data_IF_851801662162
#
_entry.id   IF_851801662162
#
_cell.length_a   1.000
_cell.length_b   1.000
_cell.length_c   1.000
_cell.angle_alpha   90.00
_cell.angle_beta   90.00
_cell.angle_gamma   90.00
#
_symmetry.space_group_name_H-M   'P 1'
#
loop_
_entity.id
_entity.type
_entity.pdbx_description
1 polymer ?
#
# COMPACT_ATOMS: atom_id res chain seq x y z
N UNK A 1 -19.03 14.04 -21.95
CA UNK A 1 -19.91 12.76 -21.36
C UNK A 1 -20.28 12.02 -21.98
N UNK A 2 -19.84 10.16 -21.39
CA UNK A 2 -20.12 9.33 -22.75
C UNK A 2 -21.68 9.56 -22.39
N UNK A 3 -22.73 9.51 -23.32
CA UNK A 3 -23.99 9.16 -23.47
C UNK A 3 -24.48 7.92 -23.56
N UNK A 4 -24.21 7.01 -22.42
CA UNK A 4 -24.38 5.49 -22.28
C UNK A 4 -25.32 5.83 -20.46
N UNK A 5 -25.77 4.36 -20.62
CA UNK A 5 -26.67 4.23 -19.30
C UNK A 5 -25.78 3.79 -18.27
N UNK A 6 -26.26 4.41 -17.31
CA UNK A 6 -25.42 3.29 -16.09
C UNK A 6 -25.77 1.67 -15.96
N UNK A 7 -26.51 1.05 -16.51
CA UNK A 7 -26.54 0.11 -16.68
C UNK A 7 -25.14 -0.75 -17.51
N UNK A 8 -25.49 -0.39 -19.20
CA UNK A 8 -24.33 -0.65 -19.60
C UNK A 8 -22.93 -0.75 -19.03
N UNK A 9 -22.69 0.26 -18.93
CA UNK A 9 -21.25 0.83 -18.07
C UNK A 9 -21.46 -0.09 -17.06
N UNK A 10 -22.11 -1.39 -15.98
CA UNK A 10 -21.94 -1.90 -15.04
C UNK A 10 -21.87 -2.93 -15.72
N UNK A 11 -22.49 -3.58 -17.23
CA UNK A 11 -22.56 -4.63 -17.91
C UNK A 11 -21.03 -4.69 -18.18
N UNK A 12 -20.32 -3.76 -19.12
CA UNK A 12 -19.30 -3.80 -19.23
C UNK A 12 -18.46 -3.77 -18.39
N UNK A 13 -18.36 -3.23 -17.18
CA UNK A 13 -17.24 -3.11 -16.30
C UNK A 13 -17.28 -4.63 -15.32
N UNK A 14 -18.41 -5.39 -15.21
CA UNK A 14 -18.42 -6.86 -15.32
C UNK A 14 -17.73 -7.86 -16.02
N UNK A 15 -18.26 -7.79 -17.56
CA UNK A 15 -17.83 -8.19 -18.70
C UNK A 15 -16.18 -8.84 -18.43
N UNK A 16 -15.21 -7.26 -18.09
CA UNK A 16 -14.07 -6.90 -18.13
C UNK A 16 -13.35 -7.15 -16.68
N UNK A 17 -14.37 -8.02 -16.14
CA UNK A 17 -13.81 -8.12 -14.82
C UNK A 17 -13.14 -6.82 -13.74
N UNK A 18 -13.32 -6.19 -14.11
CA UNK A 18 -13.29 -4.49 -13.56
C UNK A 18 -14.04 -4.60 -11.84
N UNK A 19 -13.72 -4.52 -11.06
CA UNK A 19 -14.15 -4.69 -9.65
C UNK A 19 -14.10 -3.38 -9.04
N UNK A 20 -15.04 -2.46 -8.45
CA UNK A 20 -14.60 -1.23 -7.87
C UNK A 20 -13.71 -1.73 -6.60
N UNK A 21 -13.02 -0.82 -6.75
CA UNK A 21 -11.77 -0.72 -5.53
C UNK A 21 -12.10 0.91 -4.62
N UNK A 22 -12.22 0.43 -3.08
CA UNK A 22 -12.36 1.42 -2.59
C UNK A 22 -10.61 2.04 -2.20
N UNK A 23 -10.02 3.57 -3.03
CA UNK A 23 -8.61 3.54 -2.87
C UNK A 23 -8.34 4.18 -1.94
N UNK A 24 -7.81 3.92 -0.71
CA UNK A 24 -7.13 4.87 0.74
C UNK A 24 -5.69 4.72 0.31
N UNK A 25 -5.89 6.55 0.67
CA UNK A 25 -4.41 6.82 0.52
C UNK A 25 -3.83 6.74 1.78
N UNK A 26 -2.83 6.39 2.18
CA UNK A 26 -1.65 6.08 3.23
C UNK A 26 -0.47 7.32 3.60
N UNK A 27 -0.23 7.47 4.67
CA UNK A 27 0.95 8.39 4.86
C UNK A 27 1.97 8.61 3.61
N UNK A 28 2.03 9.82 3.32
CA UNK A 28 3.28 9.98 1.96
C UNK A 28 4.21 9.83 2.31
N UNK A 29 5.33 9.36 1.69
CA UNK A 29 6.49 9.47 1.83
C UNK A 29 7.07 10.22 1.14
N UNK A 30 7.84 11.07 2.25
CA UNK A 30 8.77 12.08 1.67
C UNK A 30 10.29 11.85 1.01
N UNK A 31 10.58 12.39 0.69
CA UNK A 31 11.40 13.04 -0.51
C UNK A 31 13.00 11.96 0.54
N UNK A 32 13.25 12.26 1.46
CA UNK A 32 14.17 11.80 2.58
C UNK A 32 14.12 10.46 2.93
N UNK A 33 12.46 9.71 3.06
CA UNK A 33 12.50 8.40 3.23
C UNK A 33 12.96 6.95 2.51
N UNK A 34 13.01 8.00 1.21
CA UNK A 34 13.48 6.76 0.15
C UNK A 34 14.94 6.58 0.67
N UNK A 35 15.62 8.00 0.83
CA UNK A 35 17.18 7.24 1.06
C UNK A 35 17.57 6.69 2.18
N UNK A 36 16.93 6.68 3.42
CA UNK A 36 16.57 6.19 4.25
C UNK A 36 16.49 4.26 4.26
N UNK A 37 15.58 4.57 3.60
CA UNK A 37 14.76 3.07 3.40
C UNK A 37 15.82 2.72 2.55
N UNK A 38 16.23 3.09 1.63
CA UNK A 38 17.74 2.04 1.02
C UNK A 38 18.71 2.06 1.94
N UNK A 39 19.19 2.48 2.92
CA UNK A 39 20.12 2.64 3.69
C UNK A 39 19.89 1.23 4.51
N UNK A 40 18.83 1.48 5.44
CA UNK A 40 18.38 0.74 6.15
C UNK A 40 18.44 -0.98 5.69
N UNK A 41 17.83 -1.17 4.36
CA UNK A 41 17.43 -2.47 3.50
C UNK A 41 18.61 -3.36 3.44
N UNK A 42 19.93 -2.27 2.82
CA UNK A 42 21.23 -2.31 2.44
C UNK A 42 22.08 -3.02 3.93
N UNK A 43 22.04 -2.03 4.84
CA UNK A 43 22.36 -2.32 6.38
C UNK A 43 22.12 -3.85 6.69
N UNK A 44 20.53 -4.02 6.78
CA UNK A 44 19.86 -5.29 6.73
C UNK A 44 20.35 -6.65 6.37
N UNK A 45 20.05 -5.93 4.78
CA UNK A 45 21.31 -7.48 3.79
C UNK A 45 22.00 -8.09 4.05
N UNK A 46 22.93 -6.72 4.35
CA UNK A 46 24.39 -7.01 4.83
C UNK A 46 24.69 -8.26 6.18
N UNK A 47 23.32 -7.56 7.00
CA UNK A 47 23.54 -8.40 8.27
C UNK A 47 23.16 -10.11 8.26
N UNK A 48 22.49 -10.04 7.55
CA UNK A 48 21.92 -11.27 7.11
C UNK A 48 22.74 -11.94 6.24
N UNK A 49 23.62 -11.64 5.52
CA UNK A 49 24.95 -12.11 4.73
C UNK A 49 25.68 -12.43 5.85
N UNK A 50 25.98 -11.77 7.00
CA UNK A 50 27.18 -12.12 7.63
C UNK A 50 26.83 -13.17 8.82
N UNK A 51 25.15 -13.21 8.66
CA UNK A 51 24.71 -13.97 10.20
C UNK A 51 23.54 -14.56 8.90
N UNK A 52 23.64 -15.51 8.71
CA UNK A 52 22.43 -15.90 8.21
C UNK A 52 20.74 -16.28 9.45
N UNK A 53 21.58 -16.47 10.89
CA UNK A 53 20.31 -15.99 11.77
C UNK A 53 20.27 -14.49 12.27
N UNK A 54 20.71 -13.73 12.23
CA UNK A 54 20.39 -12.30 12.07
C UNK A 54 19.10 -12.08 12.49
N UNK A 55 18.15 -12.22 11.40
CA UNK A 55 16.84 -12.16 11.54
C UNK A 55 16.04 -12.71 12.84
N UNK A 56 16.36 -13.99 13.40
CA UNK A 56 15.60 -14.40 14.41
C UNK A 56 16.23 -13.89 15.49
N UNK A 57 16.82 -12.96 15.66
CA UNK A 57 17.13 -11.80 17.02
C UNK A 57 16.71 -11.08 16.96
N UNK A 58 15.93 -10.41 15.74
CA UNK A 58 15.30 -9.19 15.50
C UNK A 58 13.88 -8.85 16.22
N UNK A 59 13.60 -8.44 16.90
CA UNK A 59 12.01 -8.55 17.56
C UNK A 59 11.11 -7.32 17.05
N UNK A 60 10.46 -7.80 15.90
CA UNK A 60 9.48 -6.37 15.41
C UNK A 60 8.41 -6.08 16.22
N UNK A 61 8.38 -5.01 16.94
CA UNK A 61 7.03 -4.30 17.79
C UNK A 61 6.46 -3.21 16.81
N UNK A 62 4.98 -3.03 16.87
CA UNK A 62 4.26 -2.43 16.43
C UNK A 62 3.03 -1.83 17.29
N UNK A 63 2.39 -0.77 17.09
CA UNK A 63 1.13 -0.56 17.95
C UNK A 63 0.14 -1.31 17.05
N UNK A 64 -1.16 -1.78 17.28
CA UNK A 64 -2.09 -2.11 16.35
C UNK A 64 -3.88 -1.61 17.17
N UNK A 65 -4.19 -1.43 16.54
CA UNK A 65 -5.53 -0.90 17.10
C UNK A 65 -6.84 -1.69 16.47
N UNK A 66 -7.29 -2.75 17.53
CA UNK A 66 -8.44 -3.26 17.40
C UNK A 66 -9.78 -2.49 17.09
N UNK A 67 -10.55 -2.45 16.07
CA UNK A 67 -12.19 -1.83 16.27
C UNK A 67 -12.86 -3.06 16.13
N UNK A 68 -14.00 -2.52 16.89
CA UNK A 68 -15.37 -3.34 17.16
C UNK A 68 -16.13 -3.89 15.63
N UNK A 69 -15.92 -2.99 14.72
CA UNK A 69 -16.38 -2.91 13.33
C UNK A 69 -15.58 -3.75 12.12
N UNK A 70 -14.34 -4.15 12.35
CA UNK A 70 -13.59 -4.58 11.21
C UNK A 70 -13.71 -3.99 10.14
N UNK A 71 -12.06 -3.28 9.58
CA UNK A 71 -11.85 -2.71 8.23
C UNK A 71 -11.83 -3.68 7.47
N UNK A 72 -12.30 -4.26 6.39
CA UNK A 72 -12.76 -4.90 5.50
C UNK A 72 -11.35 -4.85 4.44
N UNK A 73 -10.04 -5.38 4.23
CA UNK A 73 -9.42 -5.02 3.55
C UNK A 73 -9.06 -5.34 1.91
N UNK A 74 -10.11 -6.16 1.90
CA UNK A 74 -10.30 -7.43 0.35
C UNK A 74 -11.11 -5.95 -0.96
N UNK A 75 -11.09 -4.90 -0.58
CA UNK A 75 -11.64 -4.19 -1.89
C UNK A 75 -10.67 -2.87 -1.38
N UNK A 76 -9.66 -2.43 -0.68
CA UNK A 76 -8.78 -1.12 -0.37
C UNK A 76 -7.75 -2.13 -1.53
N UNK A 77 -7.11 -0.60 -2.29
CA UNK A 77 -5.92 -0.25 -3.00
C UNK A 77 -5.12 0.76 -2.13
N UNK A 78 -3.58 0.30 -1.54
CA UNK A 78 -3.32 1.30 -1.05
C UNK A 78 -1.90 1.70 -1.64
N UNK A 79 -2.26 3.56 -1.49
CA UNK A 79 -1.22 3.96 -2.68
C UNK A 79 -0.54 4.87 -2.33
N UNK A 80 1.24 4.89 -2.13
CA UNK A 80 2.23 5.66 -1.22
C UNK A 80 2.45 6.76 -2.07
N UNK A 81 1.61 8.12 -2.67
CA UNK A 81 2.15 8.84 -4.15
C UNK A 81 2.25 10.37 -3.36
N UNK A 82 2.90 11.02 -3.57
CA UNK A 82 3.42 12.50 -3.54
C UNK A 82 1.94 13.14 -3.74
N UNK A 83 1.89 14.09 -2.86
CA UNK A 83 0.31 15.18 -3.02
C UNK A 83 0.97 15.99 -4.17
N UNK A 84 0.86 15.70 -5.17
CA UNK A 84 1.15 16.62 -6.48
C UNK A 84 0.24 17.75 -6.30
N UNK A 85 0.67 19.01 -5.79
CA UNK A 85 0.14 20.42 -5.87
C UNK A 85 -0.16 20.74 -7.67
N UNK A 86 -1.33 20.57 -7.87
CA UNK A 86 -1.73 21.18 -9.28
C UNK A 86 -1.81 22.52 -8.99
N UNK A 87 -1.20 23.53 -9.39
CA UNK A 87 -1.44 24.63 -9.92
C UNK A 87 -2.22 24.85 -10.45
#
# INVERSE_FOLDING_TARGET
>A
MVNVSRSTIQRIMRDNRQHAFHYKRVQNLLPEDYPARINLCTCFLQKCGENPRFVYKVLFTNESYFSRGGTSTRTIIISWRKKTHVQ
#
